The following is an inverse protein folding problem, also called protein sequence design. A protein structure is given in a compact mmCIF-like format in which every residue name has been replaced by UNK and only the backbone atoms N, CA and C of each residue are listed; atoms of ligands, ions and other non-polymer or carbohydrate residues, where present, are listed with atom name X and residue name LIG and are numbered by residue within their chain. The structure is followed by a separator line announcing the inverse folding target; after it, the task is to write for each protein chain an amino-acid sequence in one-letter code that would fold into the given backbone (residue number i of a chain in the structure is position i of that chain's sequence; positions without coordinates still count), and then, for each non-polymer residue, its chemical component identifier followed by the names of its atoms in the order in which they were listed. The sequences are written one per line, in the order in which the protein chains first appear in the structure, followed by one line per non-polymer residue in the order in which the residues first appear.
data_IF_424637062907
#
_entry.id   IF_424637062907
#
_cell.length_a   1.000
_cell.length_b   1.000
_cell.length_c   1.000
_cell.angle_alpha   90.00
_cell.angle_beta   90.00
_cell.angle_gamma   90.00
#
_symmetry.space_group_name_H-M   'P 1'
#
loop_
_entity.id
_entity.type
_entity.pdbx_description
1 polymer ?
#
# COMPACT_ATOMS: atom_id res chain seq x y z
N UNK A 1 -54.14 -36.64 -5.98
CA UNK A 1 -54.27 -34.99 -5.89
C UNK A 1 -52.63 -34.69 -6.05
N UNK A 2 -52.11 -33.13 -7.03
CA UNK A 2 -51.36 -33.10 -7.83
C UNK A 2 -49.84 -32.72 -6.89
N UNK A 3 -49.07 -33.05 -6.90
CA UNK A 3 -47.75 -32.29 -7.20
C UNK A 3 -47.43 -30.73 -6.27
N UNK A 4 -46.53 -30.66 -5.41
CA UNK A 4 -45.85 -29.76 -5.09
C UNK A 4 -44.53 -30.05 -5.22
N UNK A 5 -43.83 -29.88 -6.62
CA UNK A 5 -42.27 -29.70 -6.20
C UNK A 5 -42.08 -27.98 -5.41
N UNK A 6 -41.17 -27.83 -5.41
CA UNK A 6 -39.97 -26.79 -5.04
C UNK A 6 -38.33 -26.82 -5.13
N UNK A 7 -37.73 -27.11 -6.10
CA UNK A 7 -36.32 -27.24 -5.85
C UNK A 7 -36.08 -26.19 -5.34
N UNK A 8 -35.67 -25.90 -3.89
CA UNK A 8 -34.39 -25.20 -3.15
C UNK A 8 -33.40 -25.38 -3.86
N UNK A 9 -33.13 -24.56 -4.95
CA UNK A 9 -31.18 -24.58 -5.75
C UNK A 9 -30.31 -24.44 -4.39
N UNK A 10 -29.09 -25.43 -4.90
CA UNK A 10 -27.63 -25.17 -4.16
C UNK A 10 -27.35 -24.21 -4.98
N UNK A 11 -27.75 -23.28 -4.93
CA UNK A 11 -26.47 -21.93 -5.15
C UNK A 11 -25.39 -22.33 -4.33
N UNK A 12 -24.12 -22.43 -5.47
CA UNK A 12 -22.79 -22.14 -4.94
C UNK A 12 -23.00 -20.83 -4.48
N UNK A 13 -22.81 -20.65 -2.65
CA UNK A 13 -22.61 -19.80 -1.69
C UNK A 13 -21.36 -19.28 -3.02
N UNK A 14 -21.69 -18.25 -3.53
CA UNK A 14 -21.10 -17.28 -4.17
C UNK A 14 -20.59 -16.43 -3.02
N UNK A 15 -19.01 -16.26 -2.41
CA UNK A 15 -17.69 -15.78 -1.33
C UNK A 15 -18.28 -14.79 -2.04
N UNK A 16 -19.40 -13.83 -1.34
CA UNK A 16 -19.43 -12.54 -0.93
C UNK A 16 -17.92 -12.24 -0.87
N UNK A 17 -16.55 -12.01 -1.21
CA UNK A 17 -15.50 -11.95 -1.25
C UNK A 17 -15.37 -10.03 -0.66
N UNK A 18 -16.03 -9.83 1.02
CA UNK A 18 -16.02 -8.89 1.54
C UNK A 18 -14.26 -8.25 1.65
N UNK A 19 -14.08 -7.35 -0.38
CA UNK A 19 -13.07 -6.87 -0.13
C UNK A 19 -12.49 -6.03 0.96
N UNK A 20 -12.09 -6.90 1.85
CA UNK A 20 -11.48 -6.00 3.06
C UNK A 20 -10.29 -5.53 2.09
N UNK A 21 -10.59 -3.58 2.35
CA UNK A 21 -9.67 -3.13 1.73
C UNK A 21 -7.75 -3.17 2.49
N UNK A 22 -7.75 -3.72 4.32
CA UNK A 22 -6.64 -3.76 4.04
C UNK A 22 -5.74 -4.97 3.55
N UNK A 23 -6.74 -6.15 3.25
CA UNK A 23 -6.41 -7.68 2.78
C UNK A 23 -6.19 -7.08 1.12
N UNK A 24 -6.36 -5.66 0.40
CA UNK A 24 -5.87 -5.13 -0.77
C UNK A 24 -4.53 -4.61 -0.63
N UNK A 25 -4.75 -3.90 0.54
CA UNK A 25 -3.23 -2.94 1.18
C UNK A 25 -2.17 -4.31 0.99
N UNK A 26 -2.48 -5.48 2.31
CA UNK A 26 -1.54 -6.04 2.23
C UNK A 26 -0.86 -7.17 1.09
N UNK A 27 -2.10 -7.23 0.07
CA UNK A 27 -1.54 -7.88 -1.28
C UNK A 27 -0.68 -7.21 -2.18
N UNK A 28 -1.18 -5.72 -2.02
CA UNK A 28 -0.34 -4.28 -2.66
C UNK A 28 1.19 -4.34 -2.12
N UNK A 29 1.20 -4.50 -0.91
CA UNK A 29 2.77 -4.38 -0.81
C UNK A 29 3.77 -5.59 -0.74
N UNK A 30 2.94 -6.74 -1.05
CA UNK A 30 3.47 -8.18 -1.11
C UNK A 30 3.42 -8.00 -2.78
N UNK A 31 3.05 -7.33 -3.72
CA UNK A 31 3.67 -7.10 -5.13
C UNK A 31 4.73 -5.79 -5.27
N UNK A 32 4.60 -5.10 -4.19
CA UNK A 32 5.58 -4.23 -4.00
C UNK A 32 7.14 -5.02 -3.43
N UNK A 33 7.04 -5.48 -2.90
CA UNK A 33 8.51 -6.61 -2.88
C UNK A 33 8.42 -7.11 -3.56
N UNK A 34 7.63 -8.06 -4.18
CA UNK A 34 8.14 -8.79 -5.87
C UNK A 34 9.01 -7.37 -6.76
N UNK A 35 8.37 -6.31 -6.91
CA UNK A 35 8.52 -5.34 -7.67
C UNK A 35 9.98 -5.63 -7.33
N UNK A 36 10.15 -4.97 -6.19
CA UNK A 36 11.51 -4.02 -5.53
C UNK A 36 12.52 -5.32 -6.12
N UNK A 37 12.42 -6.65 -5.65
CA UNK A 37 13.27 -7.79 -5.99
C UNK A 37 13.25 -7.77 -7.78
N UNK A 38 12.70 -7.39 -8.17
CA UNK A 38 12.49 -7.72 -9.51
C UNK A 38 13.46 -6.63 -10.32
N UNK A 39 13.07 -5.63 -10.27
CA UNK A 39 14.15 -4.81 -10.45
C UNK A 39 15.32 -4.63 -10.14
N UNK A 40 15.80 -4.89 -8.85
CA UNK A 40 17.39 -5.36 -8.56
C UNK A 40 17.72 -6.71 -9.11
N UNK A 41 17.04 -7.32 -9.50
CA UNK A 41 17.42 -8.83 -10.24
C UNK A 41 17.84 -8.68 -11.44
N UNK A 42 16.80 -6.53 -12.44
CA UNK A 42 16.81 -6.76 -13.50
C UNK A 42 17.94 -6.47 -14.46
N UNK A 43 19.48 -6.07 -13.33
CA UNK A 43 20.63 -5.73 -13.38
C UNK A 43 20.09 -4.56 -14.35
N UNK A 44 19.40 -3.35 -13.73
CA UNK A 44 19.00 -2.07 -14.20
C UNK A 44 18.49 -2.34 -15.88
N UNK A 45 17.41 -3.20 -16.22
CA UNK A 45 16.45 -3.22 -17.19
C UNK A 45 17.64 -3.53 -18.00
N UNK A 46 18.62 -4.44 -18.30
CA UNK A 46 19.55 -4.99 -19.00
C UNK A 46 18.53 -6.49 -19.21
N UNK A 47 18.40 -7.43 -18.28
CA UNK A 47 17.66 -8.45 -18.23
C UNK A 47 16.13 -8.33 -18.88
N UNK A 48 15.72 -8.53 -19.49
CA UNK A 48 14.65 -8.45 -20.76
C UNK A 48 13.02 -9.35 -19.16
N UNK A 49 13.49 -10.75 -19.15
CA UNK A 49 13.04 -11.22 -18.30
C UNK A 49 12.24 -11.00 -16.78
N UNK A 50 13.32 -10.42 -16.39
CA UNK A 50 13.22 -9.75 -14.82
C UNK A 50 12.60 -8.55 -15.04
N UNK A 51 12.80 -7.58 -16.37
CA UNK A 51 11.65 -6.57 -16.82
C UNK A 51 10.74 -6.37 -16.97
N UNK A 52 10.44 -7.68 -17.36
CA UNK A 52 9.27 -8.03 -17.72
C UNK A 52 7.85 -8.11 -15.88
N UNK A 53 8.87 -9.12 -15.40
CA UNK A 53 8.14 -9.55 -14.24
C UNK A 53 8.27 -8.29 -13.07
N UNK A 54 8.63 -7.14 -12.90
CA UNK A 54 9.15 -6.01 -12.63
C UNK A 54 7.98 -5.24 -12.96
N UNK A 55 7.84 -5.00 -14.45
CA UNK A 55 6.22 -4.17 -14.95
C UNK A 55 5.49 -4.79 -14.47
N UNK A 56 5.34 -5.81 -14.65
CA UNK A 56 3.71 -6.59 -14.10
C UNK A 56 3.72 -6.28 -13.07
N UNK A 57 4.50 -7.20 -11.63
CA UNK A 57 4.38 -6.58 -10.13
C UNK A 57 4.18 -4.86 -10.31
N UNK A 58 4.42 -4.20 -10.86
CA UNK A 58 4.53 -3.05 -10.67
C UNK A 58 2.57 -2.60 -11.05
N UNK A 59 2.58 -3.28 -11.84
CA UNK A 59 0.85 -3.15 -12.19
C UNK A 59 0.50 -3.35 -11.29
N UNK A 60 0.42 -4.63 -10.89
CA UNK A 60 -0.26 -5.06 -9.80
C UNK A 60 -0.16 -4.66 -8.29
N UNK A 61 0.47 -4.05 -8.29
CA UNK A 61 1.14 -3.36 -6.40
C UNK A 61 0.63 -2.10 -6.61
N UNK A 62 0.09 -1.14 -7.90
CA UNK A 62 -0.32 -0.08 -7.83
C UNK A 62 -1.78 -0.29 -8.23
N UNK A 63 -2.53 -1.14 -8.63
CA UNK A 63 -4.02 -1.73 -8.92
C UNK A 63 -4.71 -1.99 -7.42
N UNK A 64 -4.31 -2.98 -7.06
CA UNK A 64 -4.30 -3.14 -5.49
C UNK A 64 -4.37 -2.54 -4.69
N UNK A 65 -2.99 -1.41 -4.51
CA UNK A 65 -3.12 -0.49 -3.74
C UNK A 65 -4.05 0.49 -4.12
N UNK A 66 -4.25 0.86 -5.30
CA UNK A 66 -5.64 1.90 -5.72
C UNK A 66 -7.34 1.61 -5.29
N UNK A 67 -7.26 0.33 -5.54
CA UNK A 67 -8.80 -0.29 -4.98
C UNK A 67 -8.34 -0.07 -3.65
N UNK A 68 -7.52 -0.57 -2.48
CA UNK A 68 -7.12 -0.02 -1.15
C UNK A 68 -7.72 1.33 -0.62
N UNK A 69 -7.24 2.10 -1.49
CA UNK A 69 -7.55 4.11 -1.27
C UNK A 69 -8.62 4.12 -1.37
N UNK A 70 -9.56 3.17 -2.11
CA UNK A 70 -11.44 3.71 -2.46
C UNK A 70 -11.76 3.99 -1.39
N UNK A 71 -11.23 2.72 -0.24
CA UNK A 71 -11.65 2.45 1.29
C UNK A 71 -11.24 3.33 2.51
N UNK A 72 -10.26 3.04 2.25
CA UNK A 72 -8.93 3.98 3.42
C UNK A 72 -8.31 5.57 2.85
N UNK A 73 -7.90 6.32 3.84
CA UNK A 73 -7.27 7.62 3.41
C UNK A 73 -6.03 7.53 2.83
N UNK A 74 -5.54 8.12 1.76
CA UNK A 74 -4.51 8.10 0.88
C UNK A 74 -3.53 7.97 1.73
N UNK A 75 -3.31 8.57 2.74
CA UNK A 75 -2.31 8.77 3.78
C UNK A 75 -1.73 7.45 4.69
N UNK A 76 -2.89 7.52 4.67
CA UNK A 76 -2.83 6.20 5.29
C UNK A 76 -2.36 4.60 4.81
N UNK A 77 -2.58 4.31 3.61
CA UNK A 77 -2.37 3.81 2.35
C UNK A 77 -1.03 3.96 1.95
N UNK A 78 -1.07 5.01 1.76
CA UNK A 78 0.47 4.77 0.92
C UNK A 78 1.82 4.78 1.87
N UNK A 79 1.60 5.33 3.49
CA UNK A 79 2.78 4.95 4.05
C UNK A 79 3.14 3.69 4.61
N UNK A 80 1.32 2.71 4.87
CA UNK A 80 1.56 1.55 4.75
C UNK A 80 2.11 0.65 3.99
N UNK A 81 1.63 1.03 2.45
CA UNK A 81 2.32 0.18 1.18
C UNK A 81 4.16 0.32 0.93
N UNK A 82 4.53 1.90 1.27
CA UNK A 82 5.64 2.28 1.42
C UNK A 82 6.80 1.48 2.19
N UNK A 83 6.13 1.33 3.79
CA UNK A 83 6.49 1.03 4.70
C UNK A 83 6.59 -0.98 4.77
N UNK A 84 5.67 -1.59 4.17
CA UNK A 84 5.41 -2.59 3.84
C UNK A 84 6.98 -3.39 2.81
N UNK A 85 6.65 -2.38 1.27
CA UNK A 85 7.28 -2.28 0.49
C UNK A 85 9.47 -2.29 1.28
N UNK A 86 9.63 -1.39 1.68
CA UNK A 86 10.89 -1.00 2.30
C UNK A 86 11.35 -2.16 3.20
N UNK A 87 10.58 -2.29 4.04
CA UNK A 87 10.98 -3.58 5.08
C UNK A 87 10.53 -5.39 4.10
N UNK A 88 9.82 -5.56 3.28
CA UNK A 88 10.39 -6.88 2.60
C UNK A 88 11.66 -6.52 1.81
N UNK A 89 11.45 -5.07 0.99
CA UNK A 89 13.26 -5.32 -0.01
C UNK A 89 14.12 -5.16 1.55
N UNK A 90 14.17 -4.89 2.18
CA UNK A 90 15.21 -4.94 3.56
C UNK A 90 15.90 -6.15 3.39
N UNK A 91 14.43 -6.63 3.96
CA UNK A 91 14.61 -8.77 4.29
C UNK A 91 15.11 -9.33 3.20
N UNK A 92 14.36 -9.21 1.96
CA UNK A 92 14.27 -10.19 0.84
C UNK A 92 15.29 -10.16 -0.11
N UNK A 93 15.92 -8.89 -0.11
CA UNK A 93 16.95 -8.51 -1.36
C UNK A 93 18.25 -9.24 -0.98
N UNK A 94 18.93 -9.50 0.24
CA UNK A 94 19.94 -10.07 0.36
C UNK A 94 19.91 -11.25 0.65
N UNK A 95 18.27 -12.18 0.79
CA UNK A 95 18.47 -13.32 0.39
C UNK A 95 18.60 -13.39 -0.36
N UNK A 96 17.96 -13.11 -1.66
CA UNK A 96 17.20 -13.48 -2.77
C UNK A 96 19.12 -12.68 -4.09
N UNK A 97 19.48 -12.12 -3.71
CA UNK A 97 20.59 -11.32 -4.16
C UNK A 97 22.41 -12.12 -3.97
N UNK A 98 22.16 -12.59 -2.48
CA UNK A 98 23.47 -12.90 -1.87
C UNK A 98 24.04 -11.93 -1.49
N UNK A 99 23.44 -10.45 -1.46
CA UNK A 99 24.61 -9.51 -1.06
C UNK A 99 24.73 -9.32 0.42
N UNK A 100 25.60 -8.77 1.10
CA UNK A 100 26.24 -8.98 2.21
C UNK A 100 25.42 -7.71 2.77
N UNK A 101 24.50 -7.99 3.58
CA UNK A 101 23.40 -7.42 4.95
C UNK A 101 24.92 -6.84 5.51
N UNK A 102 25.03 -5.75 5.67
CA UNK A 102 26.34 -5.06 6.85
C UNK A 102 24.96 -4.59 7.76
N UNK A 103 25.59 -4.91 9.27
CA UNK A 103 24.86 -4.08 10.24
C UNK A 103 24.70 -2.75 9.61
N UNK A 104 25.94 -2.30 9.20
CA UNK A 104 25.52 -0.54 8.63
C UNK A 104 24.56 -0.52 7.79
N UNK A 105 24.48 -1.12 6.75
CA UNK A 105 23.13 -1.04 5.52
C UNK A 105 21.90 -1.34 6.32
N UNK A 106 21.95 -2.16 7.48
CA UNK A 106 20.71 -2.29 7.84
C UNK A 106 20.32 -1.11 9.07
N UNK A 107 21.10 -0.57 9.69
CA UNK A 107 20.92 0.56 10.04
C UNK A 107 20.88 1.66 9.40
N UNK A 108 21.21 2.33 8.24
CA UNK A 108 20.73 3.48 7.56
C UNK A 108 19.54 2.86 7.11
N UNK A 109 19.23 1.90 6.46
CA UNK A 109 17.80 1.56 6.00
C UNK A 109 16.66 1.98 7.11
N UNK A 110 16.90 1.64 8.26
CA UNK A 110 16.03 2.13 9.09
C UNK A 110 15.86 3.35 9.55
N UNK A 111 17.01 4.29 9.58
CA UNK A 111 16.71 5.29 9.29
C UNK A 111 16.69 6.21 8.53
N UNK A 112 15.82 5.26 6.81
CA UNK A 112 15.43 5.99 5.72
C UNK A 112 13.90 5.34 6.22
N UNK A 113 13.59 4.57 6.64
CA UNK A 113 12.23 4.18 6.72
C UNK A 113 11.86 4.83 7.48
N UNK A 114 12.09 5.59 8.96
CA UNK A 114 12.07 6.70 10.19
C UNK A 114 11.96 7.99 9.27
N UNK A 115 12.76 7.89 8.74
CA UNK A 115 12.41 9.32 7.95
C UNK A 115 11.68 9.93 6.68
N UNK A 116 10.51 8.72 6.18
CA UNK A 116 10.39 8.70 5.47
C UNK A 116 8.47 8.60 6.32
N UNK A 117 8.71 7.81 7.13
CA UNK A 117 7.18 7.68 7.99
C UNK A 117 7.29 8.89 8.64
N UNK A 118 8.64 9.95 9.34
CA UNK A 118 8.28 10.50 9.59
C UNK A 118 8.20 12.06 8.90
N UNK A 119 8.33 12.21 7.45
CA UNK A 119 8.06 13.03 6.58
C UNK A 119 6.53 12.79 6.34
N UNK A 120 6.26 11.78 6.37
CA UNK A 120 4.66 11.42 6.16
C UNK A 120 3.55 12.06 7.12
N UNK A 121 4.02 11.84 8.39
CA UNK A 121 3.52 12.10 9.48
C UNK A 121 3.58 13.63 9.60
N UNK A 122 4.63 14.68 9.04
CA UNK A 122 4.43 16.04 9.09
C UNK A 122 3.79 16.79 7.68
N UNK A 123 3.39 15.88 7.09
CA UNK A 123 2.50 15.84 5.61
C UNK A 123 1.24 15.71 5.73
N UNK A 124 0.69 15.74 7.22
CA UNK A 124 -0.46 15.43 7.47
C UNK A 124 -1.43 16.60 8.04
N UNK A 125 -2.12 17.16 7.05
CA UNK A 125 -2.34 18.39 7.83
C UNK A 125 -3.77 18.97 8.07
N UNK A 126 -3.96 18.00 9.59
CA UNK A 126 -4.86 18.38 10.29
C UNK A 126 -4.89 19.75 10.71
N UNK A 127 -4.19 20.77 10.12
CA UNK A 127 -3.69 22.12 10.56
C UNK A 127 -4.88 23.08 9.78
N UNK A 128 -5.27 22.73 8.26
CA UNK A 128 -6.11 23.52 7.38
C UNK A 128 -7.30 24.08 8.05
N UNK A 129 -8.09 23.13 8.38
CA UNK A 129 -9.51 22.93 8.71
C UNK A 129 -9.53 23.57 10.01
N UNK A 130 -8.56 24.05 10.83
CA UNK A 130 -8.31 24.89 12.27
C UNK A 130 -8.33 26.60 12.03
N UNK A 131 -7.66 26.80 10.79
CA UNK A 131 -7.61 28.05 10.03
C UNK A 131 -8.57 28.54 9.52
N UNK A 132 -9.57 28.04 9.24
CA UNK A 132 -10.63 28.54 8.13
C UNK A 132 -11.81 28.63 9.18
N UNK A 133 -11.95 28.10 10.19
CA UNK A 133 -12.62 28.18 11.55
C UNK A 133 -12.96 29.20 12.38
N UNK A 134 -11.63 29.80 12.66
CA UNK A 134 -10.98 30.50 13.52
C UNK A 134 -11.17 31.99 12.69
N UNK A 135 -11.33 32.19 11.43
CA UNK A 135 -11.09 33.19 10.65
C UNK A 135 -12.36 33.87 10.50
N UNK A 136 -13.24 32.66 10.39
CA UNK A 136 -14.69 33.21 10.47
C UNK A 136 -15.49 33.49 11.69
N UNK A 137 -15.11 32.77 12.79
CA UNK A 137 -15.32 33.16 14.34
C UNK A 137 -14.77 34.67 14.15
N UNK A 138 -13.70 35.17 13.94
CA UNK A 138 -12.79 36.60 14.55
C UNK A 138 -13.96 37.57 13.52
N UNK A 139 -14.53 37.24 12.25
CA UNK A 139 -15.01 38.03 11.43
C UNK A 139 -16.41 38.45 11.79
N UNK A 140 -17.14 36.79 12.60
CA UNK A 140 -18.67 37.45 13.34
C UNK A 140 -18.17 38.48 14.44
N UNK A 141 -17.28 37.98 15.08
CA UNK A 141 -17.17 39.30 16.26
C UNK A 141 -16.85 40.38 15.59
N UNK A 142 -15.92 40.82 14.58
CA UNK A 142 -15.45 41.99 14.41
C UNK A 142 -16.97 43.10 13.87
N UNK A 143 -17.79 42.50 13.22
CA UNK A 143 -19.19 43.09 12.65
C UNK A 143 -20.47 43.27 13.57
N UNK A 144 -20.08 42.73 14.88
CA UNK A 144 -21.69 42.58 15.81
C UNK A 144 -21.04 44.27 17.37
#
# INVERSE_FOLDING_TARGET
MSTNATRGTAAPETTEKNANPWLALLLAGGFEVGYALSVNGSEGFTNLTWSLIAIVFFLCTLFFLSVALKKIDVGIGYAVWAGIGAVGAALLGPVFFDETLTLVKGFWLTVIIGGVIWLKLADSPKLEAKKSDTRTAVASEQHQ
#
